data_IF_165216292606
#
_entry.id   IF_165216292606
#
_cell.length_a   1.000
_cell.length_b   1.000
_cell.length_c   1.000
_cell.angle_alpha   90.00
_cell.angle_beta   90.00
_cell.angle_gamma   90.00
#
_symmetry.space_group_name_H-M   'P 1'
#
loop_
_entity.id
_entity.type
_entity.pdbx_description
1 polymer ?
#
# COMPACT_ATOMS: atom_id res chain seq x y z
N UNK A 1 -3.06 39.58 -27.04
CA UNK A 1 -1.80 39.06 -26.00
C UNK A 1 -1.43 40.40 -25.63
N UNK A 2 -1.24 40.93 -24.37
CA UNK A 2 -1.19 42.66 -23.79
C UNK A 2 0.42 42.59 -23.71
N UNK A 3 1.22 43.04 -24.03
CA UNK A 3 2.34 43.74 -24.15
C UNK A 3 3.26 43.95 -22.91
N UNK A 4 2.25 44.27 -22.03
CA UNK A 4 1.97 44.91 -20.22
C UNK A 4 2.30 43.40 -19.83
N UNK A 5 1.45 42.87 -19.74
CA UNK A 5 1.87 41.24 -19.08
C UNK A 5 3.36 40.75 -18.99
N UNK A 6 4.01 41.06 -20.17
CA UNK A 6 5.44 40.55 -20.64
C UNK A 6 6.65 41.32 -19.53
N UNK A 7 6.07 42.44 -19.15
CA UNK A 7 6.77 43.25 -18.30
C UNK A 7 6.68 43.38 -17.14
N UNK A 8 5.87 43.09 -16.22
CA UNK A 8 5.44 43.07 -15.45
C UNK A 8 5.14 41.87 -14.14
N UNK A 9 5.53 40.58 -15.17
CA UNK A 9 5.23 39.61 -14.63
C UNK A 9 3.67 39.12 -14.07
N UNK A 10 3.15 38.61 -15.13
CA UNK A 10 1.46 38.43 -14.44
C UNK A 10 1.18 38.71 -13.49
N UNK A 11 0.62 39.25 -12.91
CA UNK A 11 0.31 39.14 -11.35
C UNK A 11 -0.80 37.95 -11.48
N UNK A 12 -0.18 36.77 -10.91
CA UNK A 12 -1.43 35.66 -10.64
C UNK A 12 -2.77 36.08 -10.23
N UNK A 13 -3.52 35.64 -10.96
CA UNK A 13 -5.12 35.81 -10.75
C UNK A 13 -5.27 34.76 -9.63
N UNK A 14 -6.45 35.33 -9.01
CA UNK A 14 -6.89 34.71 -7.59
C UNK A 14 -7.23 32.87 -8.02
N UNK A 15 -8.03 33.36 -9.46
CA UNK A 15 -8.45 31.77 -10.12
C UNK A 15 -7.60 30.67 -10.80
N UNK A 16 -5.98 31.75 -10.71
CA UNK A 16 -4.95 30.82 -11.47
C UNK A 16 -3.87 30.59 -10.15
N UNK A 17 -3.96 30.96 -8.94
CA UNK A 17 -3.56 30.49 -7.80
C UNK A 17 -4.24 29.67 -6.92
N UNK A 18 -5.66 29.50 -7.24
CA UNK A 18 -6.58 28.59 -6.71
C UNK A 18 -6.21 26.84 -7.24
N UNK A 19 -6.14 27.22 -9.16
CA UNK A 19 -5.89 25.99 -10.03
C UNK A 19 -4.43 25.54 -9.70
N UNK A 20 -3.32 26.50 -9.34
CA UNK A 20 -1.74 26.07 -8.70
C UNK A 20 -1.83 24.90 -7.57
N UNK A 21 -2.69 25.55 -6.20
CA UNK A 21 -3.10 25.05 -5.14
C UNK A 21 -3.52 23.74 -5.34
N UNK A 22 -4.46 23.31 -6.40
CA UNK A 22 -5.05 22.00 -6.69
C UNK A 22 -4.37 21.62 -6.94
N UNK A 23 -3.40 21.57 -8.24
CA UNK A 23 -2.10 21.17 -8.80
C UNK A 23 -1.31 20.53 -7.65
N UNK A 24 -1.02 21.51 -6.59
CA UNK A 24 0.00 20.90 -5.80
C UNK A 24 -0.67 20.40 -4.81
N UNK A 25 -2.31 19.83 -4.33
CA UNK A 25 -2.72 19.54 -3.41
C UNK A 25 -2.44 17.99 -4.05
N UNK A 26 -2.90 17.94 -5.29
CA UNK A 26 -3.31 16.35 -6.27
C UNK A 26 -1.74 15.64 -6.08
N UNK A 27 -0.96 16.94 -6.19
CA UNK A 27 0.74 15.75 -6.42
C UNK A 27 0.96 15.58 -5.15
N UNK A 28 0.95 16.61 -4.03
CA UNK A 28 1.20 15.87 -2.80
C UNK A 28 0.24 14.55 -2.15
N UNK A 29 -1.02 14.62 -2.43
CA UNK A 29 -1.63 13.34 -2.24
C UNK A 29 -1.19 11.97 -3.20
N UNK A 30 -0.36 11.84 -4.42
CA UNK A 30 0.13 10.82 -4.65
C UNK A 30 1.33 10.76 -4.19
N UNK A 31 2.33 11.75 -3.98
CA UNK A 31 3.49 11.27 -2.95
C UNK A 31 3.34 10.83 -1.50
N UNK A 32 2.39 11.24 -1.24
CA UNK A 32 1.84 10.44 0.49
C UNK A 32 1.37 8.89 -0.28
N UNK A 33 0.51 8.88 -1.11
CA UNK A 33 0.43 7.54 -1.88
C UNK A 33 1.49 6.54 -1.70
N UNK A 34 2.36 7.30 -2.36
CA UNK A 34 4.04 6.34 -3.09
C UNK A 34 4.70 6.13 -1.61
N UNK A 35 4.53 7.49 -0.82
CA UNK A 35 5.48 7.16 0.51
C UNK A 35 4.69 5.72 1.73
N UNK A 36 3.43 6.05 1.51
CA UNK A 36 2.28 5.20 2.33
C UNK A 36 3.05 3.03 1.62
N UNK A 37 2.56 3.51 0.18
CA UNK A 37 3.26 2.35 0.09
C UNK A 37 4.88 1.76 -0.01
N UNK A 38 5.60 2.40 0.28
CA UNK A 38 6.93 2.07 0.63
C UNK A 38 6.76 1.47 1.73
N UNK A 39 6.18 2.21 2.66
CA UNK A 39 5.92 1.73 4.28
C UNK A 39 4.81 0.55 4.20
N UNK A 40 4.55 0.47 3.87
CA UNK A 40 3.45 -0.96 3.75
C UNK A 40 4.39 -2.23 2.79
N UNK A 41 5.43 -1.77 2.25
CA UNK A 41 6.38 -2.82 1.38
C UNK A 41 7.49 -2.82 2.58
N UNK A 42 8.06 -1.77 3.31
CA UNK A 42 8.42 -1.72 4.23
C UNK A 42 8.03 -3.27 5.80
N UNK A 43 6.86 -2.99 5.90
CA UNK A 43 5.96 -3.44 7.01
C UNK A 43 6.45 -5.17 7.03
N UNK A 44 5.60 -5.36 5.39
CA UNK A 44 6.07 -6.57 5.22
C UNK A 44 7.18 -7.26 5.20
N UNK A 45 8.56 -6.76 4.92
CA UNK A 45 10.14 -7.18 4.91
C UNK A 45 10.17 -7.19 6.94
N UNK A 46 9.53 -6.19 7.66
CA UNK A 46 9.74 -6.43 9.00
C UNK A 46 9.16 -7.43 9.52
N UNK A 47 8.09 -7.84 8.82
CA UNK A 47 7.02 -9.21 9.49
C UNK A 47 7.91 -10.16 9.26
N UNK A 48 8.68 -10.23 8.10
CA UNK A 48 9.30 -11.92 7.44
C UNK A 48 10.53 -11.95 8.50
N UNK A 49 10.79 -10.84 9.05
CA UNK A 49 12.23 -10.47 9.34
C UNK A 49 11.97 -11.02 10.86
N UNK A 50 10.85 -10.17 11.46
CA UNK A 50 10.41 -11.41 12.59
C UNK A 50 10.11 -12.88 12.87
N UNK A 51 9.25 -13.15 12.18
CA UNK A 51 9.32 -14.84 11.69
C UNK A 51 10.76 -15.42 11.62
N UNK A 52 11.54 -14.82 10.50
CA UNK A 52 12.94 -15.49 10.53
C UNK A 52 13.95 -15.28 11.87
N UNK A 53 13.83 -14.22 12.28
CA UNK A 53 14.61 -14.51 14.12
C UNK A 53 13.62 -14.99 15.11
N UNK A 54 12.39 -15.29 14.96
CA UNK A 54 11.68 -16.16 15.69
C UNK A 54 11.98 -17.83 16.15
N UNK A 55 12.17 -18.00 14.40
CA UNK A 55 12.98 -19.58 14.09
C UNK A 55 13.88 -19.78 14.48
N UNK A 56 14.80 -18.77 14.09
CA UNK A 56 16.09 -18.76 15.12
C UNK A 56 16.25 -18.88 16.62
N UNK A 57 15.48 -18.02 17.22
CA UNK A 57 15.17 -18.02 18.85
C UNK A 57 15.93 -16.84 19.34
N UNK A 58 16.02 -16.03 18.56
CA UNK A 58 16.88 -14.51 19.37
C UNK A 58 15.54 -13.37 19.71
N UNK A 59 15.22 -13.52 20.77
CA UNK A 59 14.01 -12.63 21.05
C UNK A 59 14.71 -11.43 21.14
N UNK A 60 15.22 -11.14 21.58
CA UNK A 60 15.95 -9.73 21.74
C UNK A 60 15.84 -8.80 20.19
N UNK A 61 15.86 -9.62 19.42
CA UNK A 61 15.73 -9.21 18.27
C UNK A 61 14.67 -8.94 17.47
N UNK A 62 13.25 -10.23 17.66
CA UNK A 62 12.66 -9.96 17.48
C UNK A 62 11.79 -8.96 18.37
N UNK A 63 12.21 -8.86 20.06
CA UNK A 63 11.30 -7.44 20.81
C UNK A 63 11.48 -5.64 19.80
N UNK A 64 13.01 -6.08 19.06
CA UNK A 64 12.90 -4.66 18.62
C UNK A 64 12.67 -4.25 17.43
N UNK A 65 12.06 -5.49 16.35
CA UNK A 65 11.65 -5.56 14.90
C UNK A 65 9.96 -5.34 15.15
N UNK A 66 9.69 -5.59 16.60
CA UNK A 66 8.00 -5.70 16.52
C UNK A 66 7.74 -3.99 16.99
N UNK A 67 8.54 -3.68 17.73
CA UNK A 67 8.26 -1.58 18.32
C UNK A 67 8.91 -1.23 16.82
N UNK A 68 9.60 -1.55 15.61
CA UNK A 68 9.73 -0.91 14.80
C UNK A 68 8.81 -1.21 13.65
N UNK A 69 7.29 -2.33 13.64
CA UNK A 69 6.81 -2.57 13.03
C UNK A 69 5.25 -1.69 13.38
N UNK A 70 5.35 -2.39 14.92
CA UNK A 70 4.24 -1.17 15.40
C UNK A 70 4.52 0.46 14.89
N UNK A 71 5.38 1.08 15.03
CA UNK A 71 5.91 2.51 14.70
C UNK A 71 5.56 2.40 13.20
N UNK A 72 6.13 1.26 11.83
CA UNK A 72 5.61 1.80 10.77
C UNK A 72 4.23 1.15 10.20
N UNK A 73 3.39 1.01 11.20
CA UNK A 73 1.61 0.80 11.01
C UNK A 73 1.24 2.19 11.59
N UNK A 74 1.37 2.96 12.72
CA UNK A 74 1.09 3.64 12.91
C UNK A 74 1.55 5.00 12.10
N UNK A 75 2.44 4.85 11.26
CA UNK A 75 2.92 5.94 10.35
C UNK A 75 2.18 5.56 9.11
N UNK A 76 1.80 4.22 8.58
CA UNK A 76 0.93 3.98 7.51
C UNK A 76 -0.46 4.63 7.93
N UNK A 77 -1.07 4.63 9.20
CA UNK A 77 -2.64 4.93 9.62
C UNK A 77 -2.06 6.63 9.61
N UNK A 78 -1.04 7.34 10.08
CA UNK A 78 -1.06 9.16 10.01
C UNK A 78 -1.14 9.16 8.67
N UNK A 79 -0.42 8.59 7.58
CA UNK A 79 -0.01 8.87 6.09
C UNK A 79 -1.85 8.57 5.62
N UNK A 80 -2.53 7.66 5.92
CA UNK A 80 -3.79 7.17 5.72
C UNK A 80 -4.63 8.47 6.19
N UNK A 81 -4.80 9.07 7.06
CA UNK A 81 -5.21 9.83 7.82
C UNK A 81 -5.04 11.55 7.05
N UNK A 82 -3.62 12.19 7.13
CA UNK A 82 -3.41 13.00 6.05
C UNK A 82 -3.94 12.97 4.33
N UNK A 83 -3.83 11.67 4.06
CA UNK A 83 -4.53 11.63 2.77
C UNK A 83 -5.94 12.21 2.90
N UNK A 84 -6.81 11.55 3.99
CA UNK A 84 -8.68 11.93 3.94
C UNK A 84 -8.22 13.79 4.25
N UNK A 85 -7.56 13.89 4.83
CA UNK A 85 -7.43 15.62 5.56
C UNK A 85 -7.24 16.53 3.89
N UNK A 86 -6.48 15.93 3.42
CA UNK A 86 -5.61 16.52 1.85
C UNK A 86 -6.69 16.42 0.75
N UNK A 87 -7.81 15.38 1.06
CA UNK A 87 -9.15 15.31 0.45
C UNK A 87 -10.06 15.88 0.50
N UNK A 88 -10.23 16.77 1.72
CA UNK A 88 -11.39 17.46 2.37
C UNK A 88 -10.95 19.07 1.88
N UNK A 89 -9.39 19.22 2.26
CA UNK A 89 -8.87 20.18 1.72
C UNK A 89 -9.11 20.37 0.09
N UNK A 90 -9.03 19.70 -0.85
CA UNK A 90 -9.08 19.55 -2.16
C UNK A 90 -10.60 19.95 -2.59
N UNK A 91 -11.92 19.25 -1.52
CA UNK A 91 -13.12 19.49 -1.92
C UNK A 91 -13.47 20.73 -1.48
N UNK A 92 -12.89 20.99 -0.37
CA UNK A 92 -12.93 22.43 -0.30
C UNK A 92 -12.58 23.66 -0.95
N UNK A 93 -11.53 22.99 -1.60
CA UNK A 93 -10.71 24.33 -3.06
C UNK A 93 -11.79 23.86 -4.26
N UNK A 94 -12.84 22.78 -4.36
CA UNK A 94 -13.48 23.16 -5.45
C UNK A 94 -14.88 23.97 -5.03
N UNK A 95 -15.13 24.08 -3.75
CA UNK A 95 -16.11 24.65 -3.58
C UNK A 95 -16.21 25.84 -3.58
N UNK A 96 -14.94 26.64 -2.98
CA UNK A 96 -14.02 27.76 -3.61
C UNK A 96 -14.46 28.21 -4.74
N UNK A 97 -13.80 27.18 -5.77
CA UNK A 97 -13.81 27.92 -6.99
C UNK A 97 -15.18 27.72 -7.46
N UNK A 98 -16.10 27.08 -7.55
CA UNK A 98 -17.39 26.76 -7.59
C UNK A 98 -18.45 27.88 -7.46
N UNK A 99 -18.12 28.53 -6.31
CA UNK A 99 -18.26 30.16 -5.81
C UNK A 99 -17.84 31.16 -6.45
N UNK A 100 -16.91 30.99 -6.81
CA UNK A 100 -16.30 32.15 -7.05
C UNK A 100 -16.66 32.42 -8.98
N UNK A 101 -17.11 31.02 -9.32
CA UNK A 101 -17.83 31.00 -10.83
C UNK A 101 -19.25 31.93 -10.43
N UNK A 102 -19.77 30.81 -9.54
CA UNK A 102 -21.03 31.58 -9.24
C UNK A 102 -21.31 33.04 -9.00
N UNK A 103 -20.11 33.65 -8.07
CA UNK A 103 -19.87 35.41 -7.84
C UNK A 103 -19.73 35.93 -9.22
N UNK A 104 -19.11 35.62 -10.08
CA UNK A 104 -18.44 35.94 -11.45
C UNK A 104 -20.22 35.99 -12.40
N UNK A 105 -20.66 34.76 -12.58
CA UNK A 105 -21.81 34.92 -12.75
C UNK A 105 -23.00 35.83 -12.17
N UNK A 106 -23.12 36.32 -11.23
CA UNK A 106 -23.91 37.16 -10.83
C UNK A 106 -23.59 38.33 -10.60
N UNK A 107 -22.24 38.68 -10.75
CA UNK A 107 -21.55 39.70 -10.98
C UNK A 107 -21.91 39.83 -12.58
N UNK A 108 -21.74 39.44 -13.58
CA UNK A 108 -22.27 39.34 -15.10
C UNK A 108 -24.25 39.94 -14.99
N UNK A 109 -24.40 39.20 -14.45
CA UNK A 109 -26.16 39.20 -13.91
C UNK A 109 -26.70 40.58 -13.40
N UNK A 110 -26.05 40.94 -12.50
CA UNK A 110 -25.96 42.12 -11.57
C UNK A 110 -25.38 43.29 -12.69
N UNK A 111 -24.80 43.08 -13.62
CA UNK A 111 -24.17 44.63 -14.64
C UNK A 111 -24.95 44.45 -15.85
N UNK A 112 -25.78 43.15 -16.28
CA UNK A 112 -26.55 43.27 -17.31
C UNK A 112 -27.90 43.55 -17.09
N UNK A 113 -28.48 43.13 -14.97
CA UNK A 113 -29.75 43.57 -14.97
C UNK A 113 -29.36 45.01 -14.70
N UNK A 114 -28.17 45.73 -14.38
CA UNK A 114 -27.81 46.72 -13.75
C UNK A 114 -28.39 47.81 -15.10
N UNK A 115 -27.70 47.59 -16.64
CA UNK A 115 -27.74 47.81 -17.68
C UNK A 115 -29.32 47.98 -17.70
N UNK A 116 -30.31 46.78 -17.43
CA UNK A 116 -31.90 46.65 -17.99
C UNK A 116 -32.27 47.78 -16.42
N UNK A 117 -31.97 48.08 -14.95
CA UNK A 117 -32.54 48.51 -13.90
C UNK A 117 -32.10 50.18 -14.23
N UNK A 118 -31.81 51.06 -15.16
CA UNK A 118 -31.68 52.04 -15.26
C UNK A 118 -33.40 51.77 -15.71
N UNK A 119 -34.07 51.48 -15.44
CA UNK A 119 -35.86 51.11 -15.42
C UNK A 119 -36.59 50.15 -14.44
N UNK A 120 -36.05 49.47 -14.01
CA UNK A 120 -36.92 48.57 -12.59
C UNK A 120 -36.02 48.16 -11.58
N UNK A 121 -36.54 48.42 -10.41
CA UNK A 121 -36.49 48.12 -8.90
C UNK A 121 -35.12 47.70 -8.57
N UNK A 122 -34.28 48.44 -7.51
CA UNK A 122 -32.97 48.06 -6.39
C UNK A 122 -33.59 47.26 -5.49
N UNK A 123 -34.45 47.25 -4.97
CA UNK A 123 -34.95 46.28 -3.64
C UNK A 123 -34.42 44.69 -3.48
N UNK A 124 -34.71 44.24 -4.53
CA UNK A 124 -34.94 42.51 -4.81
C UNK A 124 -33.53 42.10 -5.20
N UNK A 125 -32.50 42.91 -5.35
CA UNK A 125 -30.89 42.45 -5.43
C UNK A 125 -30.53 42.50 -3.90
N UNK A 126 -31.17 43.34 -3.37
CA UNK A 126 -30.36 43.82 -2.25
C UNK A 126 -31.00 42.00 -0.57
N UNK A 127 -32.28 41.82 -1.46
CA UNK A 127 -33.29 40.69 -0.67
C UNK A 127 -31.97 39.43 -1.19
N UNK A 128 -31.60 39.31 -2.50
CA UNK A 128 -30.97 38.17 -2.52
C UNK A 128 -29.79 38.16 -2.24
N UNK A 129 -29.02 39.01 -2.35
CA UNK A 129 -27.41 39.33 -1.35
C UNK A 129 -27.56 38.66 0.17
N UNK A 130 -28.98 39.33 0.80
CA UNK A 130 -28.92 38.92 2.30
C UNK A 130 -29.37 37.67 2.90
N UNK A 131 -30.10 36.73 1.26
CA UNK A 131 -30.60 35.66 1.73
C UNK A 131 -29.14 34.69 1.53
N UNK A 132 -28.85 35.09 0.17
CA UNK A 132 -27.22 34.21 0.01
C UNK A 132 -26.57 34.49 1.53
N UNK A 133 -26.41 35.51 1.97
CA UNK A 133 -25.16 35.36 3.35
C UNK A 133 -25.87 34.44 4.83
N UNK A 134 -27.69 34.82 4.33
CA UNK A 134 -27.95 33.96 5.47
C UNK A 134 -27.14 32.45 4.98
N UNK A 135 -27.69 32.26 3.61
CA UNK A 135 -27.58 30.54 3.57
C UNK A 135 -26.62 30.13 3.37
N UNK A 136 -25.33 31.12 2.98
CA UNK A 136 -24.11 31.10 3.29
C UNK A 136 -23.80 30.71 4.80
N UNK A 137 -23.76 31.30 5.53
CA UNK A 137 -24.08 31.51 6.67
C UNK A 137 -23.93 30.45 7.37
N UNK A 138 -25.16 29.39 6.89
CA UNK A 138 -25.85 28.37 7.19
C UNK A 138 -24.97 27.01 7.34
N UNK A 139 -24.74 27.29 6.16
CA UNK A 139 -23.47 25.93 5.11
C UNK A 139 -22.57 26.25 6.08
N UNK A 140 -21.55 27.34 6.55
CA UNK A 140 -20.68 27.52 6.78
C UNK A 140 -20.68 26.68 8.31
N UNK A 141 -21.68 26.75 9.13
CA UNK A 141 -22.01 26.59 10.60
C UNK A 141 -22.39 24.63 10.55
N UNK A 142 -22.91 24.19 9.37
CA UNK A 142 -22.95 22.90 9.20
C UNK A 142 -21.87 22.16 8.45
N UNK A 143 -20.89 22.61 7.96
CA UNK A 143 -19.75 22.34 7.81
C UNK A 143 -18.43 22.28 9.07
N UNK A 144 -18.80 23.00 10.08
CA UNK A 144 -18.25 23.12 11.27
C UNK A 144 -18.81 22.27 12.46
N UNK A 145 -19.90 22.01 12.21
CA UNK A 145 -20.76 21.04 13.13
C UNK A 145 -20.27 19.37 12.86
N UNK A 146 -20.08 19.61 10.99
CA UNK A 146 -19.92 17.86 10.48
C UNK A 146 -18.28 17.88 10.92
N UNK A 147 -16.83 19.03 11.16
CA UNK A 147 -16.09 18.67 11.10
C UNK A 147 -15.64 17.96 12.61
N UNK A 148 -16.77 18.74 13.60
CA UNK A 148 -16.53 18.30 15.12
C UNK A 148 -16.49 17.09 15.15
N UNK A 149 -17.63 16.77 14.77
CA UNK A 149 -18.68 15.38 14.94
C UNK A 149 -17.22 14.37 14.22
N UNK A 150 -16.73 14.39 13.69
CA UNK A 150 -15.45 13.77 12.81
C UNK A 150 -14.06 13.53 13.39
N UNK A 151 -14.00 14.56 14.15
CA UNK A 151 -12.71 14.89 14.79
C UNK A 151 -12.87 14.45 16.44
N UNK A 152 -14.35 14.57 17.29
CA UNK A 152 -14.63 13.76 18.37
C UNK A 152 -14.43 11.62 17.88
N UNK A 153 -14.66 11.90 16.86
CA UNK A 153 -14.47 10.29 16.53
C UNK A 153 -13.44 9.72 16.08
N UNK A 154 -12.24 10.85 16.22
CA UNK A 154 -11.05 10.57 16.25
C UNK A 154 -9.75 11.06 17.21
N UNK A 155 -10.51 11.43 18.42
CA UNK A 155 -9.72 11.85 19.30
C UNK A 155 -9.67 10.65 20.49
N UNK A 156 -10.57 9.35 20.26
CA UNK A 156 -10.27 8.25 21.10
C UNK A 156 -9.35 7.89 20.49
N UNK A 157 -8.38 7.50 19.78
CA UNK A 157 -7.15 6.61 19.37
C UNK A 157 -5.60 7.36 20.24
N UNK A 158 -5.38 8.04 20.52
CA UNK A 158 -4.00 8.82 20.77
C UNK A 158 -4.06 8.09 22.71
N UNK A 159 -3.62 7.50 23.00
CA UNK A 159 -2.75 7.44 24.26
C UNK A 159 -1.59 6.51 23.81
N UNK A 160 -0.39 7.07 23.95
CA UNK A 160 0.66 6.80 23.86
C UNK A 160 1.51 5.72 24.78
N UNK A 161 0.50 5.20 25.85
CA UNK A 161 1.10 4.28 26.52
C UNK A 161 0.62 2.67 25.65
N UNK A 162 0.14 2.71 24.72
CA UNK A 162 -0.45 1.45 23.96
C UNK A 162 0.48 0.87 22.76
N UNK A 163 2.16 1.60 22.65
CA UNK A 163 3.39 1.15 21.75
C UNK A 163 3.84 -0.20 22.49
N UNK A 164 3.98 0.38 23.61
CA UNK A 164 4.50 -0.91 24.35
C UNK A 164 3.72 -2.63 24.24
N UNK A 165 2.42 -2.01 24.95
CA UNK A 165 1.69 -3.23 25.25
C UNK A 165 1.15 -4.02 23.72
N UNK A 166 0.79 -3.02 22.46
CA UNK A 166 0.38 -3.64 21.38
C UNK A 166 1.51 -4.35 20.92
N UNK A 167 3.51 -3.61 20.86
CA UNK A 167 4.57 -4.53 20.55
C UNK A 167 4.51 -5.85 21.27
N UNK A 168 4.48 -5.94 22.25
CA UNK A 168 4.43 -7.52 23.22
C UNK A 168 3.51 -8.53 22.31
N UNK A 169 2.20 -7.68 22.44
CA UNK A 169 0.83 -8.82 21.93
C UNK A 169 1.22 -8.98 20.49
N UNK A 170 1.61 -8.27 19.60
CA UNK A 170 1.75 -8.80 18.10
C UNK A 170 2.90 -9.42 18.20
N UNK A 171 4.00 -9.62 19.00
CA UNK A 171 4.99 -10.22 19.33
C UNK A 171 4.29 -11.98 19.15
N UNK A 172 3.83 -11.52 20.69
CA UNK A 172 3.29 -13.09 20.88
C UNK A 172 2.43 -13.24 20.11
N UNK A 173 1.59 -13.05 19.12
CA UNK A 173 0.45 -13.07 18.00
C UNK A 173 1.28 -14.14 16.88
N UNK A 174 2.59 -13.53 16.76
CA UNK A 174 3.78 -14.36 15.84
C UNK A 174 4.29 -14.95 16.25
N UNK A 175 4.75 -15.40 17.60
CA UNK A 175 5.20 -16.51 18.68
C UNK A 175 4.24 -17.60 18.11
N UNK A 176 2.85 -17.45 18.76
CA UNK A 176 1.62 -18.32 18.88
C UNK A 176 1.75 -19.06 16.96
N UNK A 177 1.33 -18.02 16.72
CA UNK A 177 1.46 -18.44 14.64
C UNK A 177 2.73 -19.36 14.43
N UNK A 178 3.90 -19.10 14.91
CA UNK A 178 4.68 -20.10 14.53
C UNK A 178 5.14 -21.41 15.42
N UNK A 179 4.06 -21.29 16.59
CA UNK A 179 4.24 -21.81 17.22
C UNK A 179 3.31 -23.46 17.03
N UNK A 180 2.00 -22.67 16.61
CA UNK A 180 1.11 -23.33 16.20
C UNK A 180 1.93 -24.42 14.64
N UNK A 181 2.45 -23.43 13.60
CA UNK A 181 3.07 -24.38 12.16
C UNK A 181 3.87 -25.45 12.59
N UNK A 182 4.87 -24.89 13.67
CA UNK A 182 5.84 -25.61 14.13
C UNK A 182 4.95 -26.93 14.55
N UNK A 183 4.11 -27.21 15.29
CA UNK A 183 3.10 -28.40 15.83
C UNK A 183 2.60 -28.99 14.48
N UNK A 184 1.88 -28.49 13.56
CA UNK A 184 1.50 -28.73 12.60
C UNK A 184 2.34 -29.43 11.68
N UNK A 185 3.52 -28.99 11.66
CA UNK A 185 4.65 -29.33 10.96
C UNK A 185 5.40 -30.86 11.57
N UNK A 186 5.40 -31.14 12.14
CA UNK A 186 5.75 -31.62 13.64
C UNK A 186 4.36 -32.86 13.23
N UNK A 187 3.76 -32.43 13.54
CA UNK A 187 2.11 -33.70 13.46
C UNK A 187 2.17 -34.48 11.97
N UNK A 188 2.70 -33.63 11.17
CA UNK A 188 2.45 -33.83 9.92
C UNK A 188 3.61 -34.73 9.45
N UNK A 189 4.51 -35.08 10.29
CA UNK A 189 6.11 -35.91 9.60
C UNK A 189 5.40 -37.66 10.27
N UNK A 190 5.22 -37.77 9.16
CA UNK A 190 5.08 -39.67 9.59
C UNK A 190 5.73 -40.43 10.70
N UNK A 191 5.34 -40.66 11.62
CA UNK A 191 6.17 -41.11 12.94
C UNK A 191 6.21 -42.58 12.32
N UNK A 192 6.89 -43.18 11.78
CA UNK A 192 6.88 -44.55 11.09
C UNK A 192 7.50 -45.17 12.34
N UNK A 193 7.10 -45.90 12.92
CA UNK A 193 7.69 -46.40 14.29
C UNK A 193 9.12 -47.15 13.87
N UNK A 194 9.94 -46.85 14.95
CA UNK A 194 11.24 -48.32 15.17
C UNK A 194 10.25 -49.34 16.22
N UNK A 195 10.30 -50.58 15.70
CA UNK A 195 10.66 -51.69 16.60
C UNK A 195 10.40 -53.00 15.30
N UNK A 196 11.49 -53.30 15.17
CA UNK A 196 11.55 -55.19 14.28
C UNK A 196 12.95 -55.12 14.86
N UNK A 197 12.33 -56.31 16.29
CA UNK A 197 13.71 -57.21 17.21
C UNK A 197 13.94 -57.91 16.22
N UNK A 198 15.40 -57.86 15.60
CA UNK A 198 16.33 -59.20 15.38
C UNK A 198 16.49 -59.83 16.28
N UNK A 199 16.45 -61.35 16.03
CA UNK A 199 17.14 -62.33 16.67
C UNK A 199 18.20 -62.50 16.97
N UNK A 200 19.37 -62.29 17.73
CA UNK A 200 20.68 -62.76 18.12
C UNK A 200 20.97 -64.24 17.00
N UNK A 201 21.95 -64.21 16.54
CA UNK A 201 22.92 -65.50 16.33
C UNK A 201 24.30 -65.05 15.61
N UNK A 202 24.92 -65.35 17.34
CA UNK A 202 26.37 -65.61 17.58
C UNK A 202 27.00 -66.44 16.27
N UNK A 203 27.71 -66.09 15.41
CA UNK A 203 29.02 -67.12 15.34
C UNK A 203 29.97 -66.17 14.77
N UNK A 204 31.26 -66.58 15.23
CA UNK A 204 32.60 -66.45 15.15
C UNK A 204 33.66 -65.88 14.66
N UNK A 205 34.50 -64.61 15.02
CA UNK A 205 35.41 -63.88 14.09
C UNK A 205 36.53 -65.05 13.49
N UNK A 206 36.54 -64.49 11.93
CA UNK A 206 38.28 -64.50 11.17
C UNK A 206 38.76 -63.23 10.67
N UNK A 207 40.05 -62.94 11.98
CA UNK A 207 40.59 -61.51 10.75
C UNK A 207 41.61 -61.96 9.59
N UNK A 208 41.39 -61.69 8.45
CA UNK A 208 42.98 -61.51 8.00
C UNK A 208 43.04 -60.07 7.04
N UNK A 209 44.20 -59.68 6.95
CA UNK A 209 44.57 -58.27 7.18
C UNK A 209 45.18 -58.62 5.35
N UNK A 210 45.20 -57.64 4.32
CA UNK A 210 45.81 -57.37 3.26
C UNK A 210 45.56 -56.67 2.18
N UNK A 211 46.18 -55.51 1.45
CA UNK A 211 45.91 -54.35 0.06
C UNK A 211 47.30 -54.63 0.21
N UNK A 212 47.81 -54.47 -0.77
CA UNK A 212 47.17 -54.11 -2.35
C UNK A 212 47.82 -54.97 -3.39
N UNK A 213 46.91 -54.97 -4.86
CA UNK A 213 48.09 -54.49 -6.30
C UNK A 213 46.17 -55.05 -7.26
N UNK A 214 46.16 -54.12 -8.73
CA UNK A 214 47.11 -53.28 -9.50
C UNK A 214 46.04 -53.18 -10.53
N UNK A 215 45.97 -52.02 -11.04
CA UNK A 215 45.58 -51.41 -12.23
C UNK A 215 46.53 -52.10 -13.10
N UNK A 216 45.88 -52.33 -14.76
CA UNK A 216 46.49 -51.39 -15.51
C UNK A 216 44.99 -51.06 -16.47
N UNK A 217 44.65 -49.82 -17.25
CA UNK A 217 44.55 -49.44 -18.63
C UNK A 217 44.24 -50.51 -19.98
N UNK A 218 42.93 -50.00 -20.42
CA UNK A 218 42.61 -49.71 -21.65
C UNK A 218 42.05 -49.73 -22.48
N UNK A 219 41.25 -48.56 -23.45
CA UNK A 219 40.40 -48.96 -24.38
C UNK A 219 40.91 -49.40 -25.85
N UNK A 220 39.79 -49.27 -26.90
CA UNK A 220 38.85 -48.29 -27.56
C UNK A 220 38.47 -49.08 -28.50
N UNK A 221 37.57 -47.89 -29.02
CA UNK A 221 36.91 -48.11 -30.10
C UNK A 221 35.37 -48.62 -30.04
N UNK A 222 34.35 -48.54 -30.96
CA UNK A 222 33.56 -47.33 -31.90
C UNK A 222 32.25 -47.62 -32.25
N UNK A 223 31.34 -47.33 -32.79
CA UNK A 223 30.64 -47.60 -33.46
C UNK A 223 28.90 -47.65 -33.13
N UNK A 224 28.16 -46.27 -33.08
CA UNK A 224 27.01 -46.75 -33.97
C UNK A 224 25.45 -45.81 -33.30
N UNK A 225 24.81 -44.62 -34.08
CA UNK A 225 23.52 -43.91 -34.45
C UNK A 225 22.87 -44.04 -32.80
N UNK A 226 22.09 -43.49 -32.68
CA UNK A 226 21.32 -42.26 -33.41
C UNK A 226 20.12 -41.49 -32.74
N UNK A 227 19.62 -40.43 -33.28
CA UNK A 227 18.20 -39.81 -32.74
C UNK A 227 18.05 -38.79 -31.59
N UNK A 228 18.26 -37.47 -31.58
CA UNK A 228 17.14 -36.61 -31.30
C UNK A 228 16.32 -36.32 -30.35
N UNK A 229 16.29 -35.45 -29.52
CA UNK A 229 15.93 -35.32 -28.69
C UNK A 229 14.03 -35.18 -28.41
N UNK A 230 13.55 -35.33 -26.84
CA UNK A 230 12.28 -34.31 -26.85
C UNK A 230 12.47 -34.04 -25.17
N UNK A 231 12.46 -33.43 -24.40
CA UNK A 231 11.95 -33.46 -22.99
C UNK A 231 10.03 -33.16 -23.04
N UNK A 232 9.62 -34.05 -21.92
CA UNK A 232 7.99 -33.91 -21.82
C UNK A 232 7.85 -32.84 -21.07
N UNK A 233 6.49 -32.21 -21.46
CA UNK A 233 5.28 -32.42 -20.29
C UNK A 233 5.60 -30.05 -20.54
N UNK A 234 5.20 -29.52 -21.21
CA UNK A 234 4.33 -28.24 -21.09
C UNK A 234 2.75 -28.24 -20.52
N UNK A 235 2.04 -28.36 -19.47
CA UNK A 235 0.74 -28.61 -19.37
C UNK A 235 -0.37 -27.85 -20.66
N UNK A 236 -1.59 -28.75 -20.87
CA UNK A 236 -2.42 -27.90 -22.20
C UNK A 236 -2.60 -26.60 -22.21
N UNK A 237 -2.50 -26.27 -20.40
CA UNK A 237 -2.98 -24.51 -20.26
C UNK A 237 -1.63 -23.60 -20.69
N UNK A 238 -0.99 -24.12 -20.71
CA UNK A 238 -0.19 -22.89 -20.74
C UNK A 238 0.14 -23.08 -22.62
N UNK A 239 -0.34 -23.84 -23.16
CA UNK A 239 -0.21 -23.66 -25.10
C UNK A 239 -1.41 -22.99 -25.09
N UNK A 240 -2.61 -22.77 -24.86
CA UNK A 240 -3.92 -22.12 -24.90
C UNK A 240 -3.37 -20.51 -24.07
N UNK A 241 -2.60 -20.39 -22.79
CA UNK A 241 -2.54 -18.84 -22.79
C UNK A 241 -1.26 -18.38 -23.66
N UNK A 242 -0.20 -19.24 -24.36
CA UNK A 242 0.62 -18.61 -25.34
C UNK A 242 -0.40 -18.50 -26.35
N UNK A 243 -0.75 -18.98 -26.99
CA UNK A 243 -1.89 -18.55 -28.07
C UNK A 243 -2.42 -17.57 -27.97
N UNK A 244 -3.04 -16.89 -27.06
CA UNK A 244 -3.58 -15.56 -26.13
C UNK A 244 -2.81 -14.62 -26.15
N UNK A 245 -1.98 -14.89 -26.18
CA UNK A 245 -1.23 -13.99 -26.18
C UNK A 245 -0.17 -13.18 -27.26
N UNK A 246 0.33 -14.57 -28.32
CA UNK A 246 0.85 -14.23 -29.71
C UNK A 246 -0.41 -13.86 -30.33
N UNK A 247 -2.13 -13.65 -29.99
CA UNK A 247 -3.62 -13.04 -30.75
C UNK A 247 -3.18 -11.78 -30.20
N UNK A 248 -3.06 -11.21 -29.14
CA UNK A 248 -2.60 -9.90 -28.40
C UNK A 248 -1.54 -8.98 -29.31
N UNK A 249 -0.26 -9.75 -29.52
CA UNK A 249 0.54 -8.84 -29.86
C UNK A 249 0.81 -8.60 -31.62
N UNK A 250 -1.01 -9.09 -32.09
CA UNK A 250 -0.64 -9.04 -34.02
C UNK A 250 -1.62 -7.96 -33.94
N UNK A 251 -2.44 -7.23 -32.78
CA UNK A 251 -3.38 -6.19 -32.96
C UNK A 251 -2.82 -4.64 -32.59
#
# INVERSE_FOLDING_TARGET
MNILDTLFGRSMTPAERLRQHQRSLQKAQRELEREKGKLEAQEKKTMADIKRNAKAGNMNACKILAKDLVRTRRYIQKFTQMRVQLQAVSLRMQTLRSNEQMATAMKGATRAMGQMNRSLNLPQIQKIMNDFERESSTMDMKEEMMSDAVDDAMEDEDEGEGEEAESDKILKEVLDEIGMNMNESLISAPTASPLVPEPLQTSRVAVAEGLPSSAPAGGPTNAGSGGVGASPSMSSEEADLQRRLDALRRD
#
